data_IF_313597830036
#
_entry.id   IF_313597830036
#
_cell.length_a   1.000
_cell.length_b   1.000
_cell.length_c   1.000
_cell.angle_alpha   90.00
_cell.angle_beta   90.00
_cell.angle_gamma   90.00
#
_symmetry.space_group_name_H-M   'P 1'
#
loop_
_entity.id
_entity.type
_entity.pdbx_description
1 polymer ?
#
# COMPACT_ATOMS: atom_id res chain seq x y z
N UNK A 1 15.02 17.52 -41.56
CA UNK A 1 14.04 16.18 -40.68
C UNK A 1 14.14 16.00 -39.22
N UNK A 2 13.20 17.34 -38.51
CA UNK A 2 13.48 16.79 -37.08
C UNK A 2 13.00 15.63 -36.41
N UNK A 3 13.80 15.31 -35.05
CA UNK A 3 13.19 14.21 -33.94
C UNK A 3 12.13 13.78 -34.18
N UNK A 4 11.27 15.03 -33.93
CA UNK A 4 9.98 15.55 -34.13
C UNK A 4 8.89 14.83 -35.28
N UNK A 5 9.54 14.91 -36.13
CA UNK A 5 9.36 14.16 -37.40
C UNK A 5 9.67 12.92 -37.63
N UNK A 6 10.18 12.00 -36.73
CA UNK A 6 10.62 11.14 -37.42
C UNK A 6 9.42 9.89 -36.12
N UNK A 7 8.81 10.52 -34.69
CA UNK A 7 8.09 10.56 -34.18
C UNK A 7 6.65 10.35 -34.32
N UNK A 8 6.18 10.59 -35.15
CA UNK A 8 4.62 10.80 -35.50
C UNK A 8 3.87 11.56 -34.11
N UNK A 9 4.37 12.29 -32.71
CA UNK A 9 3.65 12.37 -31.93
C UNK A 9 3.74 14.28 -32.13
N UNK A 10 2.35 14.68 -32.13
CA UNK A 10 1.68 16.03 -32.41
C UNK A 10 1.35 16.44 -31.25
N UNK A 11 2.32 16.85 -30.63
CA UNK A 11 1.81 17.35 -28.77
C UNK A 11 1.14 19.13 -29.51
N UNK A 12 -0.08 19.01 -29.77
CA UNK A 12 -1.30 19.92 -28.93
C UNK A 12 -0.76 20.90 -28.20
N UNK A 13 0.11 21.79 -28.65
CA UNK A 13 0.32 23.47 -27.55
C UNK A 13 -0.36 24.39 -27.73
N UNK A 14 -1.43 24.05 -26.84
CA UNK A 14 -2.76 25.10 -25.98
C UNK A 14 -3.09 24.73 -25.01
N UNK A 15 -2.73 24.89 -23.75
CA UNK A 15 -3.01 24.86 -23.02
C UNK A 15 -2.16 25.97 -21.89
N UNK A 16 -2.66 27.43 -21.47
CA UNK A 16 -1.39 27.96 -21.03
C UNK A 16 -1.42 27.97 -19.27
N UNK A 17 -0.11 28.18 -19.01
CA UNK A 17 0.16 28.91 -17.95
C UNK A 17 0.03 29.33 -16.85
N UNK A 18 0.87 28.07 -15.54
CA UNK A 18 1.14 28.84 -14.09
C UNK A 18 0.04 29.00 -13.47
N UNK A 19 -0.55 28.80 -12.82
CA UNK A 19 -1.01 28.59 -11.17
C UNK A 19 -0.30 27.91 -10.29
N UNK A 20 0.29 28.70 -9.16
CA UNK A 20 1.23 27.79 -8.30
C UNK A 20 -0.05 27.19 -7.84
N UNK A 21 0.30 25.68 -7.68
CA UNK A 21 0.17 24.77 -7.05
C UNK A 21 0.92 24.85 -5.43
N UNK A 22 0.81 25.48 -4.39
CA UNK A 22 1.78 24.92 -3.53
C UNK A 22 0.67 24.05 -2.87
N UNK A 23 1.18 23.10 -3.39
CA UNK A 23 0.61 22.51 -2.35
C UNK A 23 1.79 21.55 -1.30
N UNK A 24 1.20 22.19 -0.06
CA UNK A 24 1.47 21.98 1.22
C UNK A 24 0.69 20.55 2.06
N UNK A 25 1.31 19.66 1.69
CA UNK A 25 0.27 18.35 2.50
C UNK A 25 0.11 18.33 3.83
N UNK A 26 -0.85 18.35 4.28
CA UNK A 26 -1.18 17.91 5.22
C UNK A 26 -0.35 16.79 5.81
N UNK A 27 0.34 17.20 7.00
CA UNK A 27 1.34 15.92 7.69
C UNK A 27 0.38 15.07 8.49
N UNK A 28 -0.04 13.84 8.28
CA UNK A 28 -1.17 12.91 8.44
C UNK A 28 -0.07 12.63 9.97
N UNK A 29 -0.45 13.45 11.06
CA UNK A 29 -0.19 12.80 12.07
C UNK A 29 -1.19 13.31 13.34
N UNK A 30 -1.85 12.54 14.07
CA UNK A 30 -2.69 13.28 15.10
C UNK A 30 -4.03 13.53 14.91
N UNK A 31 -4.89 12.42 13.80
CA UNK A 31 -5.96 12.50 13.78
C UNK A 31 -6.51 11.29 13.32
N UNK A 32 -6.75 10.36 14.32
CA UNK A 32 -7.31 9.00 13.76
C UNK A 32 -6.79 8.07 14.78
N UNK A 33 -6.18 8.17 16.35
CA UNK A 33 -6.03 7.00 17.38
C UNK A 33 -7.01 7.32 18.63
N UNK A 34 -7.42 8.32 18.97
CA UNK A 34 -8.15 9.48 20.14
C UNK A 34 -9.73 9.15 19.98
N UNK A 35 -9.92 9.65 19.08
CA UNK A 35 -11.39 9.94 18.23
C UNK A 35 -12.12 8.53 18.27
N UNK A 36 -11.15 6.64 17.54
CA UNK A 36 -11.82 5.51 17.48
C UNK A 36 -11.80 5.20 18.92
N UNK A 37 -10.33 5.06 19.48
CA UNK A 37 -10.46 4.87 21.04
C UNK A 37 -12.10 4.75 21.71
N UNK A 38 -11.83 6.45 21.96
CA UNK A 38 -13.10 6.24 22.95
C UNK A 38 -14.74 6.54 22.60
N UNK A 39 -14.93 6.00 21.18
CA UNK A 39 -16.15 5.64 20.30
C UNK A 39 -16.11 3.70 20.30
N UNK A 40 -14.55 3.32 20.36
CA UNK A 40 -14.54 1.56 20.81
C UNK A 40 -14.84 1.96 22.14
N UNK A 41 -14.52 2.30 23.37
CA UNK A 41 -14.80 2.33 24.46
C UNK A 41 -16.24 2.46 25.04
N UNK A 42 -17.26 3.35 24.46
CA UNK A 42 -18.63 3.55 24.51
C UNK A 42 -19.56 2.43 24.22
N UNK A 43 -18.93 1.71 22.89
CA UNK A 43 -19.93 0.44 22.65
C UNK A 43 -19.37 -0.50 23.42
N UNK A 44 -18.36 -0.39 23.97
CA UNK A 44 -18.06 -1.92 25.13
C UNK A 44 -18.52 -1.65 26.52
N UNK A 45 -18.96 -0.61 26.64
CA UNK A 45 -19.61 -0.33 28.05
C UNK A 45 -21.29 -0.78 27.91
N UNK A 46 -21.59 -0.35 26.93
CA UNK A 46 -23.16 -0.44 26.25
C UNK A 46 -23.54 -1.84 26.27
N UNK A 47 -22.24 -3.07 25.75
CA UNK A 47 -22.50 -3.85 25.73
C UNK A 47 -22.54 -4.55 26.67
N UNK A 48 -21.72 -4.31 27.53
CA UNK A 48 -21.87 -4.97 28.74
C UNK A 48 -22.70 -4.70 30.09
N UNK A 49 -23.31 -4.01 29.81
CA UNK A 49 -24.78 -3.38 30.66
C UNK A 49 -25.83 -4.54 29.92
N UNK A 50 -25.86 -4.81 28.89
CA UNK A 50 -26.67 -5.73 28.19
C UNK A 50 -26.95 -7.01 28.14
N UNK A 51 -25.95 -7.36 28.46
CA UNK A 51 -25.23 -9.16 28.53
C UNK A 51 -25.06 -9.79 29.73
N UNK A 52 -26.06 -9.76 31.13
CA UNK A 52 -25.57 -10.31 32.47
C UNK A 52 -26.72 -11.55 32.07
N UNK A 53 -26.33 -12.93 31.64
CA UNK A 53 -26.66 -14.20 32.08
C UNK A 53 -27.60 -14.69 30.73
N UNK A 54 -26.90 -15.63 29.39
CA UNK A 54 -26.71 -17.01 29.47
C UNK A 54 -25.84 -18.03 28.26
N UNK A 55 -25.12 -18.44 29.31
CA UNK A 55 -24.41 -19.69 28.02
C UNK A 55 -25.44 -20.31 27.53
N UNK A 56 -24.48 -20.56 26.45
CA UNK A 56 -24.90 -21.65 24.81
C UNK A 56 -26.16 -21.34 23.86
N UNK A 57 -25.72 -20.70 23.06
CA UNK A 57 -26.67 -21.88 21.20
C UNK A 57 -25.81 -21.59 20.11
N UNK A 58 -24.51 -21.74 20.06
CA UNK A 58 -24.32 -22.02 18.10
C UNK A 58 -25.07 -22.57 17.43
N UNK A 59 -25.99 -22.15 16.79
CA UNK A 59 -25.99 -22.44 15.34
C UNK A 59 -26.94 -21.67 14.41
N UNK A 60 -26.82 -20.93 13.49
CA UNK A 60 -28.00 -20.58 12.48
C UNK A 60 -28.40 -21.84 11.64
N UNK A 61 -29.67 -22.22 12.13
CA UNK A 61 -30.67 -23.13 10.86
C UNK A 61 -31.93 -22.26 10.41
N UNK A 62 -31.53 -22.10 9.07
CA UNK A 62 -32.92 -21.93 8.74
C UNK A 62 -33.95 -22.67 8.29
N UNK A 63 -35.19 -22.64 8.56
CA UNK A 63 -36.77 -23.37 8.40
C UNK A 63 -36.98 -23.45 9.40
N UNK A 64 -38.06 -23.24 9.94
CA UNK A 64 -39.82 -23.73 10.41
C UNK A 64 -40.26 -22.62 10.88
N UNK A 65 -41.43 -22.18 10.33
CA UNK A 65 -42.52 -21.53 10.66
C UNK A 65 -43.47 -21.94 9.86
N UNK A 66 -43.96 -22.97 9.77
CA UNK A 66 -45.14 -24.04 9.64
C UNK A 66 -45.05 -25.37 10.45
N UNK A 67 -44.91 -25.62 11.61
CA UNK A 67 -44.73 -26.99 12.06
C UNK A 67 -45.29 -26.35 13.63
N UNK A 68 -45.14 -25.61 13.97
CA UNK A 68 -46.01 -25.16 15.84
C UNK A 68 -47.35 -25.33 15.61
N UNK A 69 -48.04 -24.73 14.55
CA UNK A 69 -49.20 -24.30 14.35
C UNK A 69 -50.10 -25.70 13.89
N UNK A 70 -49.61 -26.80 13.46
CA UNK A 70 -49.97 -27.95 13.74
C UNK A 70 -50.16 -28.93 14.81
N UNK A 71 -49.56 -28.48 15.95
CA UNK A 71 -49.52 -29.29 17.26
C UNK A 71 -50.20 -28.79 18.09
N UNK A 72 -50.96 -27.01 18.07
CA UNK A 72 -51.40 -26.40 18.52
C UNK A 72 -52.98 -27.39 18.40
N UNK A 73 -53.22 -27.14 17.19
CA UNK A 73 -54.34 -28.16 16.89
C UNK A 73 -54.79 -29.00 16.96
N UNK A 74 -53.75 -29.89 16.78
CA UNK A 74 -53.57 -31.31 17.89
C UNK A 74 -53.61 -31.27 18.68
N UNK A 75 -53.14 -30.55 19.83
CA UNK A 75 -53.47 -30.33 20.77
C UNK A 75 -54.93 -30.32 21.91
N UNK A 76 -55.70 -29.25 21.03
CA UNK A 76 -57.02 -28.94 21.56
C UNK A 76 -57.63 -30.12 21.12
N UNK A 77 -58.07 -30.43 19.98
CA UNK A 77 -58.65 -32.01 20.11
C UNK A 77 -59.12 -32.67 20.97
N UNK A 78 -58.19 -32.85 20.96
CA UNK A 78 -57.74 -34.09 22.92
C UNK A 78 -58.08 -33.75 23.70
N UNK A 79 -58.69 -32.33 24.07
CA UNK A 79 -59.12 -31.63 25.29
C UNK A 79 -60.68 -31.75 25.57
N UNK A 80 -61.85 -31.69 23.99
CA UNK A 80 -63.02 -31.72 24.46
C UNK A 80 -63.39 -33.15 24.16
N UNK A 81 -62.84 -34.04 24.22
CA UNK A 81 -63.14 -35.53 23.79
C UNK A 81 -63.08 -35.85 25.60
N UNK A 82 -62.35 -35.36 26.67
CA UNK A 82 -62.04 -35.48 28.07
C UNK A 82 -63.11 -35.02 29.40
N UNK A 83 -64.00 -33.77 28.65
CA UNK A 83 -64.90 -33.27 29.77
C UNK A 83 -66.04 -34.24 30.68
N UNK A 84 -65.23 -34.95 31.82
CA UNK A 84 -66.33 -35.45 32.29
C UNK A 84 -67.48 -34.73 33.24
N UNK A 85 -67.96 -34.46 32.49
CA UNK A 85 -69.49 -33.94 33.71
C UNK A 85 -69.88 -34.20 34.79
N UNK A 86 -69.51 -35.65 34.99
CA UNK A 86 -70.14 -36.13 36.35
C UNK A 86 -68.96 -36.33 37.35
N UNK A 87 -67.94 -36.03 37.07
CA UNK A 87 -66.80 -35.88 38.13
C UNK A 87 -66.48 -34.17 38.06
N UNK A 88 -66.86 -33.63 36.92
CA UNK A 88 -66.99 -32.05 36.99
C UNK A 88 -68.27 -31.44 38.15
N UNK A 89 -69.37 -32.31 38.14
CA UNK A 89 -70.79 -31.49 38.32
C UNK A 89 -70.14 -32.19 40.24
N UNK A 90 -69.82 -33.73 40.41
CA UNK A 90 -69.48 -33.97 41.90
C UNK A 90 -68.08 -33.10 42.54
N UNK A 91 -67.41 -32.92 41.80
CA UNK A 91 -66.28 -31.82 42.37
C UNK A 91 -66.29 -30.52 42.55
N UNK A 92 -67.61 -30.44 42.38
CA UNK A 92 -67.68 -28.45 42.74
C UNK A 92 -69.24 -28.86 43.61
N UNK A 93 -69.33 -30.07 44.36
CA UNK A 93 -70.53 -29.84 45.08
C UNK A 93 -72.08 -29.22 44.50
N UNK A 94 -72.53 -30.15 43.19
CA UNK A 94 -73.39 -29.42 42.73
C UNK A 94 -74.22 -30.65 42.47
N UNK A 95 -74.50 -31.49 43.06
CA UNK A 95 -75.62 -32.98 43.40
C UNK A 95 -76.33 -32.95 43.24
N UNK A 96 -76.84 -31.71 44.21
CA UNK A 96 -78.66 -31.43 44.06
C UNK A 96 -79.26 -30.35 43.57
N UNK A 97 -78.27 -29.49 43.01
CA UNK A 97 -78.73 -28.31 41.88
C UNK A 97 -79.38 -28.67 40.74
N UNK A 98 -80.88 -28.05 40.68
CA UNK A 98 -82.33 -28.65 39.43
C UNK A 98 -81.07 -27.68 38.26
N UNK A 99 -81.46 -29.22 37.16
CA UNK A 99 -80.88 -29.16 36.16
C UNK A 99 -80.99 -27.61 35.27
N UNK A 100 -82.22 -27.20 35.41
CA UNK A 100 -82.25 -26.25 35.06
C UNK A 100 -82.18 -25.18 35.36
N UNK A 101 -81.56 -24.85 36.92
CA UNK A 101 -80.75 -24.16 37.40
C UNK A 101 -79.38 -23.91 36.73
N UNK A 102 -78.99 -25.07 36.68
CA UNK A 102 -77.38 -25.06 36.06
C UNK A 102 -77.68 -24.61 34.35
N UNK A 103 -78.18 -25.49 34.06
CA UNK A 103 -78.21 -24.72 32.24
C UNK A 103 -78.99 -23.22 32.15
N UNK A 104 -79.89 -22.69 33.02
CA UNK A 104 -79.56 -21.27 32.64
C UNK A 104 -78.41 -20.59 33.57
N UNK A 105 -78.00 -20.70 34.09
CA UNK A 105 -76.73 -20.45 35.00
C UNK A 105 -75.51 -20.63 33.77
N UNK A 106 -75.47 -21.43 33.28
CA UNK A 106 -74.79 -21.69 32.10
C UNK A 106 -74.71 -20.85 30.87
N UNK A 107 -76.18 -20.96 30.50
CA UNK A 107 -76.71 -20.10 29.44
C UNK A 107 -76.47 -18.78 29.60
N UNK A 108 -76.43 -18.24 30.47
CA UNK A 108 -76.33 -16.93 31.50
C UNK A 108 -74.54 -16.75 31.16
N UNK A 109 -73.79 -17.36 31.63
CA UNK A 109 -72.32 -17.90 31.28
C UNK A 109 -71.89 -17.47 29.68
N UNK A 110 -72.37 -18.64 29.41
CA UNK A 110 -72.03 -18.46 27.73
C UNK A 110 -72.66 -17.35 26.91
N UNK A 111 -73.82 -16.70 27.28
CA UNK A 111 -74.35 -15.37 26.40
C UNK A 111 -73.31 -14.11 27.06
N UNK A 112 -72.83 -14.02 28.20
CA UNK A 112 -71.76 -13.17 28.73
C UNK A 112 -70.73 -13.29 28.58
N UNK A 113 -69.73 -14.71 28.51
CA UNK A 113 -68.35 -14.99 27.94
C UNK A 113 -68.59 -14.78 26.11
N UNK A 114 -69.67 -14.72 25.60
CA UNK A 114 -69.85 -14.43 24.10
C UNK A 114 -69.14 -13.13 23.76
N UNK A 115 -70.75 -12.59 24.65
CA UNK A 115 -70.40 -10.95 24.44
C UNK A 115 -69.08 -10.11 24.94
N UNK A 116 -68.68 -10.75 25.87
CA UNK A 116 -67.49 -10.06 26.90
C UNK A 116 -66.19 -10.61 25.53
N UNK A 117 -65.88 -11.56 24.89
CA UNK A 117 -64.98 -12.46 24.21
C UNK A 117 -65.19 -11.29 22.79
N UNK A 118 -66.56 -11.00 22.14
CA UNK A 118 -66.73 -10.33 21.33
C UNK A 118 -66.73 -8.85 21.62
N UNK A 119 -67.08 -8.01 22.65
CA UNK A 119 -66.21 -6.82 22.97
C UNK A 119 -65.18 -6.86 22.84
N UNK A 120 -64.02 -7.97 23.79
CA UNK A 120 -62.90 -7.62 24.02
C UNK A 120 -61.92 -7.88 22.78
N UNK A 121 -62.06 -8.81 21.65
CA UNK A 121 -61.54 -9.17 20.28
C UNK A 121 -62.07 -8.00 19.41
N UNK A 122 -63.14 -7.51 19.43
CA UNK A 122 -63.41 -5.81 18.49
C UNK A 122 -62.98 -5.32 19.22
N UNK A 123 -62.92 -4.67 20.17
CA UNK A 123 -61.85 -3.77 20.32
C UNK A 123 -60.16 -3.74 20.25
N UNK A 124 -59.82 -4.65 20.73
CA UNK A 124 -58.29 -4.93 20.24
C UNK A 124 -57.50 -5.70 18.75
N UNK A 125 -59.09 -5.98 18.18
CA UNK A 125 -58.60 -6.59 16.74
C UNK A 125 -58.71 -5.38 15.62
N UNK A 126 -59.03 -4.01 15.72
CA UNK A 126 -59.27 -2.43 15.33
C UNK A 126 -57.85 -2.23 15.63
N UNK A 127 -57.29 -1.87 16.70
CA UNK A 127 -56.22 -1.38 16.62
C UNK A 127 -54.60 -2.33 15.72
N UNK A 128 -54.92 -3.53 16.22
CA UNK A 128 -53.86 -4.51 15.62
C UNK A 128 -54.18 -4.65 14.02
N UNK A 129 -55.04 -4.43 13.72
CA UNK A 129 -55.32 -4.73 12.17
C UNK A 129 -54.96 -3.13 11.48
N UNK A 130 -54.84 -2.34 12.18
CA UNK A 130 -54.28 -0.94 11.82
C UNK A 130 -52.60 -0.85 12.23
N UNK A 131 -52.43 -1.11 12.93
CA UNK A 131 -50.95 -1.77 13.37
C UNK A 131 -50.29 -2.46 12.25
N UNK A 132 -50.92 -3.61 12.02
CA UNK A 132 -50.33 -4.39 10.61
C UNK A 132 -50.51 -3.62 8.71
N UNK A 133 -51.31 -2.80 8.89
CA UNK A 133 -51.67 -1.98 7.91
C UNK A 133 -50.83 -1.13 7.51
N UNK A 134 -50.00 -0.25 9.15
CA UNK A 134 -48.70 0.25 8.46
C UNK A 134 -47.72 -0.21 7.86
N UNK A 135 -47.45 -1.58 8.10
CA UNK A 135 -46.43 -2.25 7.31
C UNK A 135 -46.87 -2.99 6.05
N UNK A 136 -47.96 -3.21 5.76
CA UNK A 136 -48.59 -3.59 4.47
C UNK A 136 -48.61 -3.12 3.57
N UNK A 137 -48.81 -1.58 3.48
CA UNK A 137 -48.79 -0.50 2.64
C UNK A 137 -47.75 -0.48 1.37
N UNK A 138 -47.93 -0.73 0.63
CA UNK A 138 -47.01 -1.28 -0.66
C UNK A 138 -46.22 0.73 -0.85
N UNK A 139 -46.74 1.12 0.24
CA UNK A 139 -46.20 2.65 -0.11
C UNK A 139 -45.79 2.09 1.26
N UNK A 140 -45.04 1.82 1.86
CA UNK A 140 -44.18 2.05 3.24
C UNK A 140 -42.96 2.51 3.31
N UNK A 141 -42.55 4.18 3.15
CA UNK A 141 -41.44 5.11 3.51
C UNK A 141 -40.37 4.20 3.85
N UNK A 142 -40.10 3.54 4.70
CA UNK A 142 -39.13 2.70 5.57
C UNK A 142 -38.40 1.79 4.90
N UNK A 143 -39.65 0.78 4.21
CA UNK A 143 -39.27 -0.36 3.81
C UNK A 143 -38.21 0.21 2.20
N UNK A 144 -39.02 1.57 1.05
CA UNK A 144 -38.69 1.94 0.25
C UNK A 144 -37.23 2.39 0.54
N UNK A 145 -37.21 3.07 1.46
CA UNK A 145 -35.52 3.83 1.65
C UNK A 145 -34.84 2.96 2.55
N UNK A 146 -35.17 1.72 2.94
CA UNK A 146 -34.15 0.75 3.66
C UNK A 146 -34.35 0.06 1.80
N UNK A 147 -34.44 -0.59 0.87
CA UNK A 147 -34.49 -1.06 -0.38
C UNK A 147 -33.28 -0.21 -0.73
N UNK A 148 -33.21 1.00 -0.82
CA UNK A 148 -32.49 2.13 -1.81
C UNK A 148 -31.25 2.06 -1.50
N UNK A 149 -31.34 2.46 0.41
CA UNK A 149 -29.91 1.82 0.91
C UNK A 149 -29.31 0.65 0.89
N UNK A 150 -30.02 -0.30 0.93
CA UNK A 150 -29.35 -1.84 0.23
C UNK A 150 -28.77 -1.35 -1.00
N UNK A 151 -29.45 -1.03 -2.11
CA UNK A 151 -28.63 -0.38 -3.21
C UNK A 151 -27.85 0.23 -3.52
N UNK A 152 -27.77 1.40 -2.65
CA UNK A 152 -26.73 2.60 -2.57
C UNK A 152 -25.53 1.47 -1.78
N UNK A 153 -25.71 0.66 -0.88
CA UNK A 153 -24.35 -0.25 -0.29
C UNK A 153 -24.04 -1.05 -1.38
N UNK A 154 -24.83 -1.73 -1.93
CA UNK A 154 -24.47 -2.62 -3.03
C UNK A 154 -23.44 -2.05 -4.23
N UNK A 155 -24.20 -0.90 -4.84
CA UNK A 155 -23.03 -0.18 -5.79
C UNK A 155 -22.11 0.22 -5.03
N UNK A 156 -21.76 0.98 -3.92
CA UNK A 156 -20.97 1.26 -3.28
C UNK A 156 -20.04 0.12 -2.39
N UNK A 157 -20.26 -0.99 -2.93
CA UNK A 157 -19.23 -2.23 -2.70
C UNK A 157 -19.28 -2.40 -3.65
N UNK A 158 -19.54 -2.86 -5.06
CA UNK A 158 -19.43 -2.70 -6.16
C UNK A 158 -18.02 -1.78 -6.71
N UNK A 159 -18.46 -0.73 -6.36
CA UNK A 159 -17.57 0.58 -6.99
C UNK A 159 -16.14 0.29 -5.77
N UNK A 160 -15.95 0.22 -4.52
CA UNK A 160 -15.31 -0.07 -3.85
C UNK A 160 -14.20 -1.10 -4.34
N UNK A 161 -14.91 -2.22 -5.13
CA UNK A 161 -14.22 -3.71 -5.11
C UNK A 161 -13.67 -3.45 -6.54
N UNK A 162 -14.27 -2.34 -7.85
CA UNK A 162 -13.74 -1.57 -8.77
C UNK A 162 -12.52 -1.05 -8.84
N UNK A 163 -12.65 0.04 -7.23
CA UNK A 163 -11.22 1.01 -7.15
C UNK A 163 -10.22 0.19 -6.56
N UNK A 164 -10.55 -0.87 -5.73
CA UNK A 164 -9.48 -1.65 -4.71
C UNK A 164 -8.81 -2.59 -5.67
N UNK A 165 -9.79 -3.15 -6.31
CA UNK A 165 -9.16 -4.61 -7.31
C UNK A 165 -8.19 -4.60 -8.62
N UNK A 166 -9.14 -3.21 -9.24
CA UNK A 166 -8.69 -2.82 -10.47
C UNK A 166 -7.99 -2.26 -11.37
N UNK A 167 -8.62 -0.74 -10.37
CA UNK A 167 -7.55 0.84 -10.41
C UNK A 167 -5.97 0.87 -9.20
N UNK A 168 -6.50 0.41 -8.30
CA UNK A 168 -4.99 0.23 -7.61
C UNK A 168 -4.16 -0.80 -7.97
N UNK A 169 -4.85 -1.92 -8.36
CA UNK A 169 -4.01 -2.54 -8.94
C UNK A 169 -3.12 -2.73 -10.14
N UNK A 170 -3.68 -2.04 -11.18
CA UNK A 170 -3.01 -1.57 -12.04
C UNK A 170 -2.70 -0.08 -11.96
N UNK A 171 -2.65 0.77 -11.37
CA UNK A 171 -1.89 1.85 -10.28
C UNK A 171 -0.57 1.46 -9.78
N UNK A 172 -0.49 0.66 -9.05
CA UNK A 172 0.56 0.09 -8.38
C UNK A 172 1.78 -0.89 -9.29
N UNK A 173 0.80 -1.19 -10.63
CA UNK A 173 1.68 -1.58 -11.68
C UNK A 173 2.62 -0.61 -12.26
N UNK A 174 1.74 0.21 -12.40
CA UNK A 174 2.49 1.57 -13.47
C UNK A 174 3.50 2.08 -12.58
N UNK A 175 3.13 2.14 -11.06
CA UNK A 175 4.07 3.18 -10.63
C UNK A 175 5.78 2.20 -10.02
N UNK A 176 5.59 0.76 -10.04
CA UNK A 176 6.38 -0.01 -10.09
C UNK A 176 6.79 0.27 -11.06
N UNK A 177 6.74 -0.08 -12.54
CA UNK A 177 7.12 0.03 -13.47
C UNK A 177 7.79 1.64 -13.84
N UNK A 178 7.12 2.39 -13.53
CA UNK A 178 7.84 3.71 -13.23
C UNK A 178 8.83 4.09 -12.60
N UNK A 179 8.91 3.04 -11.49
CA UNK A 179 9.93 3.19 -10.07
C UNK A 179 10.85 2.59 -10.69
N UNK A 180 10.92 1.25 -11.32
CA UNK A 180 11.94 0.27 -12.17
C UNK A 180 12.98 1.15 -13.38
N UNK A 181 11.96 2.20 -13.96
CA UNK A 181 13.02 2.69 -14.99
C UNK A 181 13.00 3.91 -14.79
N UNK A 182 12.85 4.74 -13.85
CA UNK A 182 13.54 5.47 -12.81
C UNK A 182 15.26 5.42 -12.44
N UNK A 183 14.60 3.68 -11.61
CA UNK A 183 16.14 3.66 -11.49
C UNK A 183 17.52 2.99 -12.60
N UNK A 184 16.85 2.50 -14.02
CA UNK A 184 17.80 2.67 -14.72
C UNK A 184 17.77 3.77 -14.85
N UNK A 185 17.32 4.92 -15.42
CA UNK A 185 17.64 6.02 -15.68
C UNK A 185 19.00 6.51 -14.37
N UNK A 186 18.37 6.31 -13.56
CA UNK A 186 19.85 7.21 -12.13
C UNK A 186 20.84 5.83 -12.48
N UNK A 187 20.88 4.71 -12.91
CA UNK A 187 21.90 4.17 -12.87
C UNK A 187 22.66 4.60 -14.37
N UNK A 188 22.09 4.99 -15.42
CA UNK A 188 22.51 5.34 -16.63
C UNK A 188 23.18 7.02 -16.43
N UNK A 189 22.65 7.88 -15.61
CA UNK A 189 22.69 8.88 -15.14
C UNK A 189 24.29 8.97 -14.67
N UNK A 190 24.82 7.90 -13.19
CA UNK A 190 25.99 7.97 -13.11
C UNK A 190 26.63 7.19 -13.59
N UNK A 191 26.70 6.23 -14.29
CA UNK A 191 27.35 6.00 -15.10
C UNK A 191 28.09 6.91 -16.75
N UNK A 192 27.23 7.73 -16.98
CA UNK A 192 27.73 9.10 -17.21
C UNK A 192 28.65 10.06 -16.19
N UNK A 193 28.05 10.18 -15.86
CA UNK A 193 29.08 10.87 -14.66
C UNK A 193 30.48 10.51 -14.29
N UNK A 194 30.23 9.31 -14.06
CA UNK A 194 31.64 8.23 -13.90
C UNK A 194 32.23 8.58 -15.55
N UNK A 195 32.08 8.51 -16.73
CA UNK A 195 32.69 8.85 -17.87
C UNK A 195 33.02 10.24 -18.20
N UNK A 196 32.12 11.22 -17.76
CA UNK A 196 32.62 12.74 -17.59
C UNK A 196 34.11 12.85 -16.75
N UNK A 197 33.95 12.48 -15.36
CA UNK A 197 35.11 12.20 -14.14
C UNK A 197 35.89 11.68 -15.31
N UNK A 198 36.50 10.15 -15.57
CA UNK A 198 36.96 9.64 -16.71
C UNK A 198 37.80 10.55 -17.49
N UNK A 199 37.02 11.35 -18.01
CA UNK A 199 37.57 12.44 -19.45
C UNK A 199 38.33 13.29 -19.06
N UNK A 200 37.75 14.01 -17.68
CA UNK A 200 38.36 14.96 -17.57
C UNK A 200 39.61 14.55 -16.33
N UNK A 201 39.93 13.41 -15.50
CA UNK A 201 40.73 13.12 -14.95
C UNK A 201 41.84 12.60 -16.34
N UNK A 202 41.54 12.01 -17.06
CA UNK A 202 42.80 12.14 -18.60
C UNK A 202 43.35 12.84 -19.00
N UNK A 203 42.36 14.27 -18.99
CA UNK A 203 43.01 15.26 -19.52
C UNK A 203 43.93 15.93 -18.78
N UNK A 204 43.95 16.06 -17.27
CA UNK A 204 44.80 16.32 -16.20
C UNK A 204 46.30 15.56 -16.56
N UNK A 205 45.96 14.16 -16.26
CA UNK A 205 46.64 13.30 -16.23
C UNK A 205 47.69 13.63 -17.46
N UNK A 206 47.05 13.76 -18.77
CA UNK A 206 47.87 14.07 -20.01
C UNK A 206 48.52 15.30 -20.02
N UNK A 207 47.74 16.09 -19.20
CA UNK A 207 48.60 17.69 -19.26
C UNK A 207 50.02 17.64 -18.09
N UNK A 208 49.97 16.63 -17.17
CA UNK A 208 50.68 16.06 -16.05
C UNK A 208 51.92 15.54 -16.55
N UNK A 209 51.42 15.06 -17.50
CA UNK A 209 52.44 14.14 -18.36
C UNK A 209 53.49 14.67 -19.39
N UNK A 210 52.60 15.30 -20.18
CA UNK A 210 53.57 16.28 -20.80
C UNK A 210 54.53 17.25 -20.39
N UNK A 211 53.59 17.88 -18.85
CA UNK A 211 54.91 18.58 -18.55
C UNK A 211 56.09 18.21 -18.10
N UNK A 212 55.36 16.62 -16.94
CA UNK A 212 56.67 16.39 -16.76
C UNK A 212 57.71 15.57 -17.79
N UNK A 213 57.53 15.54 -19.04
CA UNK A 213 58.18 15.03 -19.82
C UNK A 213 59.21 15.89 -20.58
N UNK A 214 58.56 17.36 -20.55
CA UNK A 214 59.45 18.86 -21.07
C UNK A 214 60.09 18.71 -19.70
N UNK A 215 60.06 19.33 -18.64
CA UNK A 215 60.91 18.74 -17.66
C UNK A 215 62.34 18.20 -16.86
N UNK A 216 62.05 16.79 -17.98
CA UNK A 216 62.60 15.73 -17.80
C UNK A 216 63.60 16.15 -19.67
N UNK A 217 63.49 17.21 -20.01
CA UNK A 217 64.28 17.38 -21.40
C UNK A 217 64.91 18.82 -20.88
N UNK A 218 65.16 19.16 -19.37
CA UNK A 218 65.59 20.73 -19.11
C UNK A 218 67.04 19.92 -18.81
N UNK A 219 68.31 20.73 -18.69
CA UNK A 219 69.47 20.57 -17.96
C UNK A 219 69.59 20.15 -16.82
N UNK A 220 68.86 21.69 -16.14
CA UNK A 220 68.48 21.52 -14.64
C UNK A 220 67.01 21.09 -13.84
N UNK A 221 67.80 20.05 -13.67
CA UNK A 221 66.06 19.79 -13.09
C UNK A 221 66.06 20.00 -11.31
N UNK A 222 64.64 20.34 -11.25
CA UNK A 222 64.27 21.10 -9.82
C UNK A 222 63.45 19.73 -9.37
N UNK A 223 63.92 19.40 -8.45
CA UNK A 223 64.02 17.66 -8.03
C UNK A 223 62.54 18.00 -7.34
N UNK A 224 62.10 18.98 -6.14
CA UNK A 224 61.28 18.80 -5.51
C UNK A 224 60.03 18.92 -6.49
N UNK A 225 60.22 19.86 -7.32
CA UNK A 225 58.67 20.01 -8.42
C UNK A 225 59.12 18.57 -9.39
N UNK A 226 59.82 17.54 -9.43
CA UNK A 226 59.81 16.40 -10.49
C UNK A 226 59.39 15.17 -9.26
N UNK A 227 59.54 15.57 -8.10
CA UNK A 227 59.23 14.70 -7.13
C UNK A 227 57.74 14.64 -6.97
N UNK A 228 56.89 15.87 -6.66
CA UNK A 228 55.39 16.33 -6.64
C UNK A 228 54.75 15.63 -7.73
N UNK A 229 55.51 15.99 -9.37
CA UNK A 229 54.93 15.84 -10.21
C UNK A 229 54.57 14.52 -10.94
N UNK A 230 55.33 13.89 -10.33
CA UNK A 230 55.69 11.95 -10.48
C UNK A 230 54.41 11.57 -9.35
N UNK A 231 54.16 12.20 -8.29
CA UNK A 231 53.31 11.63 -7.03
C UNK A 231 52.16 12.22 -7.58
N UNK A 232 51.90 13.47 -8.10
CA UNK A 232 50.34 13.53 -8.55
C UNK A 232 50.13 13.21 -9.99
N UNK A 233 50.81 12.68 -10.76
CA UNK A 233 50.58 11.86 -11.99
C UNK A 233 50.27 10.63 -11.65
N UNK A 234 51.04 10.15 -10.49
CA UNK A 234 50.84 8.15 -10.64
C UNK A 234 49.49 8.53 -9.70
N UNK A 235 48.80 9.34 -8.75
CA UNK A 235 47.62 9.52 -8.24
C UNK A 235 46.67 9.57 -9.66
N UNK A 236 46.39 10.33 -10.48
CA UNK A 236 45.82 10.40 -11.42
C UNK A 236 45.79 9.53 -12.63
N UNK A 237 47.25 8.78 -12.34
CA UNK A 237 46.88 7.06 -13.51
C UNK A 237 45.93 6.62 -12.68
N UNK A 238 46.12 6.13 -11.32
CA UNK A 238 45.97 5.49 -10.66
C UNK A 238 44.00 5.33 -10.37
N UNK A 239 43.69 6.53 -10.11
CA UNK A 239 42.52 6.72 -10.26
C UNK A 239 41.46 7.17 -11.52
N UNK A 240 42.37 7.33 -12.38
CA UNK A 240 41.64 6.77 -14.08
C UNK A 240 41.50 5.60 -14.05
N UNK A 241 42.33 4.52 -13.62
CA UNK A 241 42.61 2.89 -13.59
C UNK A 241 41.27 2.04 -13.25
N UNK A 242 41.28 2.84 -11.89
CA UNK A 242 40.07 2.26 -11.18
C UNK A 242 38.35 2.99 -11.91
N UNK A 243 38.19 4.38 -12.01
CA UNK A 243 37.10 4.41 -13.31
C UNK A 243 36.88 3.89 -14.20
N UNK A 244 38.52 3.01 -14.95
CA UNK A 244 38.19 2.65 -15.89
C UNK A 244 37.70 1.02 -15.78
N UNK A 245 37.85 0.67 -14.50
CA UNK A 245 37.71 -0.79 -14.35
C UNK A 245 36.37 -0.67 -13.40
N UNK A 246 35.31 0.59 -13.07
CA UNK A 246 34.03 0.59 -12.74
C UNK A 246 33.46 0.40 -14.44
N UNK A 247 34.29 1.00 -15.33
CA UNK A 247 33.33 0.85 -16.64
C UNK A 247 34.13 -0.03 -17.59
N UNK A 248 34.93 -1.63 -17.32
CA UNK A 248 35.00 -2.61 -17.91
C UNK A 248 33.88 -2.86 -18.52
N UNK A 249 32.90 -3.07 -18.39
CA UNK A 249 31.37 -3.83 -19.21
C UNK A 249 30.79 -3.12 -20.34
N UNK A 250 31.16 -2.07 -20.51
CA UNK A 250 30.23 -1.06 -21.57
C UNK A 250 31.51 -0.82 -22.14
N UNK A 251 31.49 -1.59 -23.53
CA UNK A 251 32.44 -1.50 -24.83
C UNK A 251 31.57 -0.86 -25.81
N UNK A 252 31.45 0.64 -25.71
CA UNK A 252 31.29 1.65 -26.35
C UNK A 252 32.21 2.16 -26.94
N UNK A 253 31.95 2.74 -28.19
CA UNK A 253 33.21 3.43 -28.81
C UNK A 253 34.09 4.51 -28.33
N UNK A 254 33.22 5.20 -27.35
CA UNK A 254 33.86 6.59 -26.39
C UNK A 254 34.58 5.79 -25.32
N UNK A 255 34.54 4.74 -24.99
CA UNK A 255 35.19 3.72 -24.01
C UNK A 255 36.54 3.53 -24.75
N UNK A 256 36.15 2.90 -26.28
CA UNK A 256 37.54 2.82 -26.92
C UNK A 256 38.45 3.78 -26.85
N UNK A 257 37.81 4.87 -27.20
CA UNK A 257 38.72 6.08 -27.51
C UNK A 257 39.23 6.36 -25.79
N UNK A 258 38.52 6.67 -24.75
CA UNK A 258 39.58 6.67 -23.31
C UNK A 258 40.44 6.04 -23.13
N UNK A 259 40.12 4.27 -23.45
CA UNK A 259 41.13 3.05 -23.11
C UNK A 259 42.62 3.92 -23.98
N UNK A 260 42.40 4.22 -25.13
CA UNK A 260 42.95 4.65 -26.04
C UNK A 260 44.09 5.85 -25.61
N UNK A 261 43.60 7.04 -24.81
CA UNK A 261 44.08 7.88 -24.36
C UNK A 261 44.40 7.61 -23.03
N UNK A 262 44.05 6.70 -22.55
CA UNK A 262 44.60 6.19 -21.19
C UNK A 262 45.93 5.64 -21.03
N UNK A 263 46.24 4.70 -22.80
CA UNK A 263 47.18 4.39 -22.94
C UNK A 263 48.13 4.78 -23.32
N UNK A 264 47.99 5.99 -23.82
CA UNK A 264 48.84 6.58 -24.63
C UNK A 264 49.45 7.97 -23.09
N UNK A 265 48.43 8.11 -22.50
CA UNK A 265 48.87 8.74 -20.87
C UNK A 265 50.07 7.48 -20.18
N UNK A 266 49.53 6.61 -19.87
CA UNK A 266 50.53 5.25 -19.39
C UNK A 266 52.09 5.29 -19.97
N UNK A 267 52.20 5.33 -21.49
CA UNK A 267 53.21 5.55 -22.22
C UNK A 267 53.93 6.44 -22.34
N UNK A 268 53.37 7.70 -21.99
CA UNK A 268 53.68 9.07 -21.80
C UNK A 268 54.79 9.36 -20.08
N UNK A 269 54.02 8.76 -19.65
CA UNK A 269 54.00 8.68 -18.12
C UNK A 269 55.58 7.91 -17.92
N UNK A 270 55.49 6.75 -18.35
CA UNK A 270 56.64 5.56 -18.56
C UNK A 270 57.70 6.15 -19.21
N UNK A 271 57.50 6.49 -20.38
CA UNK A 271 58.78 7.35 -20.80
C UNK A 271 59.48 8.48 -20.59
N UNK A 272 58.67 8.93 -19.34
CA UNK A 272 58.73 10.19 -18.26
C UNK A 272 59.97 10.04 -17.35
N UNK A 273 59.22 8.35 -16.66
CA UNK A 273 60.04 7.65 -15.39
C UNK A 273 60.92 6.70 -16.01
N UNK A 274 61.23 6.58 -17.40
CA UNK A 274 62.79 6.02 -17.92
C UNK A 274 63.61 6.92 -17.95
N UNK A 275 63.33 7.98 -18.51
CA UNK A 275 64.04 9.30 -18.29
C UNK A 275 64.64 9.80 -17.25
N UNK A 276 63.90 9.95 -16.56
CA UNK A 276 64.33 10.45 -15.23
C UNK A 276 65.06 9.07 -14.49
N UNK A 277 64.67 8.79 -14.46
CA UNK A 277 65.93 7.33 -14.43
C UNK A 277 67.52 7.00 -15.08
N UNK A 278 67.25 7.44 -16.06
CA UNK A 278 68.51 7.75 -16.43
C UNK A 278 69.26 8.75 -16.52
N UNK A 279 68.91 10.01 -15.76
CA UNK A 279 69.30 11.18 -15.28
C UNK A 279 69.92 10.97 -13.87
N UNK A 280 68.84 9.91 -13.48
CA UNK A 280 69.35 9.40 -11.81
C UNK A 280 70.18 8.82 -11.47
N UNK A 281 70.43 7.91 -12.53
CA UNK A 281 71.74 7.25 -12.74
C UNK A 281 73.26 7.41 -13.28
N UNK A 282 72.96 8.53 -14.03
CA UNK A 282 73.86 9.72 -14.69
C UNK A 282 74.93 10.62 -13.52
N UNK A 283 73.49 10.76 -12.08
CA UNK A 283 73.97 11.73 -11.27
C UNK A 283 73.64 11.41 -9.93
N UNK A 284 73.60 10.23 -9.60
CA UNK A 284 73.77 9.35 -8.22
C UNK A 284 73.43 9.99 -7.26
N UNK A 285 74.37 11.48 -7.04
CA UNK A 285 74.75 12.21 -5.85
C UNK A 285 73.46 13.49 -5.53
N UNK A 286 73.29 13.91 -6.53
CA UNK A 286 72.42 15.39 -7.10
C UNK A 286 70.89 14.64 -6.92
N UNK A 287 70.73 13.41 -7.32
CA UNK A 287 69.37 13.56 -7.81
C UNK A 287 68.44 12.30 -6.52
N UNK A 288 69.51 11.93 -5.28
CA UNK A 288 69.19 10.37 -4.52
C UNK A 288 67.52 10.55 -3.54
N UNK A 289 66.81 12.03 -3.64
CA UNK A 289 65.38 11.92 -3.17
C UNK A 289 64.23 11.91 -4.25
N UNK A 290 64.82 11.96 -5.41
CA UNK A 290 64.17 11.25 -6.95
C UNK A 290 63.90 10.23 -7.25
N UNK A 291 65.90 9.09 -6.78
CA UNK A 291 65.50 7.89 -7.03
C UNK A 291 64.65 7.43 -6.18
N UNK A 292 64.50 7.91 -4.65
CA UNK A 292 63.70 7.00 -3.77
C UNK A 292 62.40 7.38 -4.03
N UNK A 293 61.47 8.56 -4.77
CA UNK A 293 60.25 8.88 -4.85
C UNK A 293 59.78 7.74 -6.55
N UNK A 294 60.95 7.21 -7.39
CA UNK A 294 60.78 6.62 -8.41
C UNK A 294 60.59 5.30 -7.92
N UNK A 295 61.33 4.71 -6.58
CA UNK A 295 61.33 3.07 -6.19
C UNK A 295 59.93 3.09 -5.18
N UNK A 296 59.48 4.24 -4.64
CA UNK A 296 58.23 4.02 -3.97
C UNK A 296 56.84 4.39 -5.21
N UNK A 297 57.04 4.98 -6.12
CA UNK A 297 56.11 5.00 -6.96
C UNK A 297 56.23 3.35 -8.06
N UNK A 298 57.23 2.97 -8.00
CA UNK A 298 57.75 1.84 -9.10
C UNK A 298 57.44 0.60 -7.57
N UNK A 299 57.26 0.77 -6.88
CA UNK A 299 56.76 -0.27 -5.57
C UNK A 299 55.56 -0.69 -5.48
N UNK A 300 54.53 0.62 -5.46
CA UNK A 300 53.36 0.99 -5.59
C UNK A 300 52.62 0.79 -6.92
N UNK A 301 53.49 0.63 -8.52
CA UNK A 301 52.87 0.32 -9.48
C UNK A 301 52.98 -1.25 -9.62
N UNK A 302 53.48 -2.36 -9.13
CA UNK A 302 53.64 -3.30 -9.16
C UNK A 302 52.78 -4.27 -8.21
N UNK A 303 51.91 -3.57 -7.09
CA UNK A 303 50.53 -4.43 -6.52
C UNK A 303 49.56 -3.64 -7.02
#
# INVERSE_FOLDING_TARGET
>A
MSIEEALGFKIDSNLGLSQNLNMELPTAAEVSRDLFAEEADTLTEKYKDSVGKSDDCSSFHSNNFTSENLNAEKKLEHLVDKFDVNEFLMRNNFEYTPLDSLIRDMDTLSGVIDSTLVEEVSENYGPYLEFCNTYSADDNEVLLELQRAKSDISNFKENLDKVTNKELARSKEVITDTLEYLHRLDEMGQLLENHTKLAESLSIATKLGKTLHLLCGIDELNQTVCNSLILQSYKQVKRSNELLVSLADISSLRMRDLRNEYNDMIQTFQISLKLLTDRCLNEPKKYRSLADTLLKTLGQMKN
#
